data_IF_905687732890
#
_entry.id   IF_905687732890
#
_cell.length_a   1.000
_cell.length_b   1.000
_cell.length_c   1.000
_cell.angle_alpha   90.00
_cell.angle_beta   90.00
_cell.angle_gamma   90.00
#
_symmetry.space_group_name_H-M   'P 1'
#
loop_
_entity.id
_entity.type
_entity.pdbx_description
1 polymer ?
#
# COMPACT_ATOMS: atom_id res chain seq x y z
N UNK A 1 8.88 26.07 20.66
CA UNK A 1 7.89 25.00 21.32
C UNK A 1 6.42 24.81 20.85
N UNK A 2 5.49 24.24 20.08
CA UNK A 2 4.13 24.00 19.80
C UNK A 2 4.10 23.02 20.52
N UNK A 3 2.94 22.59 21.22
CA UNK A 3 2.67 21.43 22.33
C UNK A 3 2.16 19.91 21.23
N UNK A 4 2.51 19.31 21.20
CA UNK A 4 2.39 18.11 20.51
C UNK A 4 1.02 17.73 20.26
N UNK A 5 -0.29 17.88 19.23
CA UNK A 5 -1.36 17.82 19.21
C UNK A 5 -1.78 16.08 19.96
N UNK A 6 -2.78 16.10 20.78
CA UNK A 6 -3.78 14.52 21.18
C UNK A 6 -4.58 14.68 19.95
N UNK A 7 -4.70 14.04 18.77
CA UNK A 7 -5.82 13.39 18.30
C UNK A 7 -6.03 12.09 18.52
N UNK A 8 -7.01 11.70 18.54
CA UNK A 8 -7.30 10.40 18.05
C UNK A 8 -6.86 9.65 17.44
N UNK A 9 -6.28 10.47 15.73
CA UNK A 9 -5.25 9.21 15.07
C UNK A 9 -4.27 8.61 15.63
N UNK A 10 -3.37 9.31 16.44
CA UNK A 10 -2.41 9.03 17.10
C UNK A 10 -2.69 8.31 18.52
N UNK A 11 -3.32 9.07 19.14
CA UNK A 11 -3.94 8.17 20.67
C UNK A 11 -5.34 7.78 20.81
N UNK A 12 -5.29 6.21 20.82
CA UNK A 12 -6.48 5.39 20.56
C UNK A 12 -6.31 4.53 21.57
N UNK A 13 -6.90 3.81 22.63
CA UNK A 13 -6.43 3.08 23.02
C UNK A 13 -6.84 1.54 22.88
N UNK A 14 -8.71 2.09 22.01
CA UNK A 14 -9.34 0.98 21.77
C UNK A 14 -8.61 0.26 20.53
N UNK A 15 -7.47 1.04 19.87
CA UNK A 15 -7.22 0.56 18.63
C UNK A 15 -6.08 -0.08 19.07
N UNK A 16 -5.68 -0.12 20.24
CA UNK A 16 -4.11 -1.17 21.00
C UNK A 16 -4.82 -1.69 21.01
N UNK A 17 -4.37 -3.22 20.31
CA UNK A 17 -4.98 -4.77 20.87
C UNK A 17 -3.75 -5.32 21.18
N UNK A 18 -2.85 -6.06 20.87
CA UNK A 18 -2.00 -7.01 21.41
C UNK A 18 -0.53 -5.62 21.49
N UNK A 19 -0.24 -5.22 20.80
CA UNK A 19 0.63 -4.21 21.13
C UNK A 19 0.96 -2.93 20.71
N UNK A 20 1.97 -2.13 21.54
CA UNK A 20 2.10 -0.61 21.54
C UNK A 20 2.58 -0.03 20.05
N UNK A 21 2.52 0.91 19.47
CA UNK A 21 3.33 1.35 18.38
C UNK A 21 4.66 1.17 18.86
N UNK A 22 5.63 0.98 17.90
CA UNK A 22 7.25 1.17 18.17
C UNK A 22 7.67 2.39 17.60
N UNK A 23 8.20 2.90 19.26
CA UNK A 23 8.76 4.62 18.94
C UNK A 23 9.95 4.38 19.25
N UNK A 24 10.63 5.89 18.89
CA UNK A 24 11.90 5.99 19.85
C UNK A 24 11.99 6.41 21.09
N UNK A 25 13.26 5.71 21.88
CA UNK A 25 13.29 5.77 22.86
C UNK A 25 14.03 7.15 23.63
N UNK A 26 14.07 7.63 22.41
CA UNK A 26 15.23 8.64 22.92
C UNK A 26 16.41 8.70 22.96
N UNK A 27 17.16 7.65 22.89
CA UNK A 27 18.47 6.71 23.40
C UNK A 27 18.84 7.22 21.91
N UNK A 28 20.19 7.56 21.59
CA UNK A 28 20.72 7.95 20.48
C UNK A 28 21.59 6.54 20.19
N UNK A 29 21.26 5.45 18.81
CA UNK A 29 21.39 4.58 18.19
C UNK A 29 22.63 4.14 18.14
N UNK A 30 23.55 3.61 18.91
CA UNK A 30 25.17 3.20 18.77
C UNK A 30 25.66 2.09 18.27
N UNK A 31 26.64 1.66 17.10
CA UNK A 31 26.79 0.21 17.24
C UNK A 31 26.03 -0.63 16.50
N UNK A 32 25.30 0.52 15.91
CA UNK A 32 23.87 -0.24 14.57
C UNK A 32 25.11 -0.25 13.05
N UNK A 33 24.67 -1.00 12.45
CA UNK A 33 25.32 -1.24 10.82
C UNK A 33 24.20 -0.28 10.12
N UNK A 34 24.64 -0.17 8.63
CA UNK A 34 23.86 0.60 7.85
C UNK A 34 22.70 0.46 7.69
N UNK A 35 22.82 -0.81 7.59
CA UNK A 35 21.11 -1.29 6.93
C UNK A 35 19.84 -0.91 8.23
N UNK A 36 20.77 -1.30 9.45
CA UNK A 36 19.62 -0.80 10.72
C UNK A 36 19.59 0.55 10.90
N UNK A 37 20.72 1.49 10.94
CA UNK A 37 20.40 2.88 10.35
C UNK A 37 19.40 3.79 9.91
N UNK A 38 19.22 2.73 8.12
CA UNK A 38 18.04 3.02 7.72
C UNK A 38 16.81 2.77 8.03
N UNK A 39 16.70 1.32 8.80
CA UNK A 39 15.44 1.29 9.48
C UNK A 39 14.92 2.22 10.42
N UNK A 40 15.77 2.28 11.56
CA UNK A 40 16.01 3.32 12.30
C UNK A 40 15.24 4.23 12.18
N UNK A 41 15.80 5.30 10.69
CA UNK A 41 15.52 6.34 10.24
C UNK A 41 14.40 6.26 10.13
N UNK A 42 13.96 5.60 9.11
CA UNK A 42 12.13 5.06 8.22
C UNK A 42 11.57 5.30 9.45
N UNK A 43 11.82 4.16 10.68
CA UNK A 43 10.27 4.37 11.88
C UNK A 43 10.74 5.73 12.64
N UNK A 44 11.67 6.44 13.04
CA UNK A 44 11.60 7.89 13.44
C UNK A 44 10.76 8.52 12.84
N UNK A 45 11.55 8.79 11.34
CA UNK A 45 10.36 9.76 10.43
C UNK A 45 8.76 9.68 10.38
N UNK A 46 8.99 8.19 10.27
CA UNK A 46 6.92 7.74 10.48
C UNK A 46 6.29 8.23 11.85
N UNK A 47 7.75 8.10 12.76
CA UNK A 47 6.73 8.68 13.94
C UNK A 47 6.65 9.94 14.04
N UNK A 48 8.01 11.03 14.14
CA UNK A 48 7.35 12.19 13.73
C UNK A 48 6.36 12.54 12.67
N UNK A 49 6.00 12.42 11.74
CA UNK A 49 5.32 12.32 10.70
C UNK A 49 3.96 12.15 11.13
N UNK A 50 3.31 11.15 12.35
CA UNK A 50 1.82 10.85 12.28
C UNK A 50 2.09 12.33 13.64
N UNK A 51 2.31 13.10 13.54
CA UNK A 51 2.19 14.52 14.70
C UNK A 51 1.83 15.41 13.82
N UNK A 52 2.36 15.33 12.53
CA UNK A 52 2.05 16.49 11.52
C UNK A 52 0.98 16.87 10.96
N UNK A 53 0.18 17.86 10.17
CA UNK A 53 -0.68 17.90 9.68
C UNK A 53 -1.19 16.99 8.50
N UNK A 54 -2.24 16.79 8.55
CA UNK A 54 -2.71 16.21 7.04
C UNK A 54 -2.20 16.76 5.81
N UNK A 55 -1.65 15.65 4.80
CA UNK A 55 -1.05 16.53 3.49
C UNK A 55 -2.62 17.01 2.63
N UNK A 56 -2.94 18.00 2.44
CA UNK A 56 -3.95 18.21 1.63
C UNK A 56 -3.67 18.51 0.10
N UNK A 57 -4.72 17.75 -0.75
CA UNK A 57 -4.41 17.79 -1.85
C UNK A 57 -5.86 17.82 -2.85
N UNK A 58 -5.51 18.81 -3.88
CA UNK A 58 -6.56 18.61 -5.09
C UNK A 58 -6.74 18.34 -5.92
N UNK A 59 -7.78 17.11 -6.26
CA UNK A 59 -8.01 16.01 -7.48
C UNK A 59 -8.89 16.58 -8.49
N UNK A 60 -8.79 17.31 -9.42
CA UNK A 60 -9.35 17.80 -10.79
C UNK A 60 -9.88 16.40 -11.37
N UNK A 61 -10.68 16.63 -12.20
CA UNK A 61 -11.58 15.48 -13.03
C UNK A 61 -11.97 16.82 -13.89
N UNK A 62 -11.62 16.24 -15.09
CA UNK A 62 -12.29 16.72 -16.12
C UNK A 62 -12.93 15.73 -17.08
N UNK A 63 -14.15 16.12 -17.15
CA UNK A 63 -15.18 15.24 -18.48
C UNK A 63 -15.74 16.25 -19.47
N UNK A 64 -14.97 15.86 -20.66
CA UNK A 64 -15.33 16.25 -22.19
C UNK A 64 -16.05 15.27 -22.93
N UNK A 65 -16.41 16.04 -23.91
CA UNK A 65 -17.91 15.23 -24.66
C UNK A 65 -17.15 15.58 -25.94
N UNK A 66 -17.20 14.65 -27.22
CA UNK A 66 -17.13 14.87 -28.36
C UNK A 66 -17.41 14.03 -29.42
N UNK A 67 -18.59 14.46 -29.88
CA UNK A 67 -19.60 13.66 -30.55
C UNK A 67 -20.06 12.28 -29.97
N UNK A 68 -20.33 12.22 -28.49
CA UNK A 68 -20.79 11.08 -27.74
C UNK A 68 -19.85 10.43 -27.32
N UNK A 69 -18.54 10.42 -27.95
CA UNK A 69 -17.38 9.92 -26.72
C UNK A 69 -16.77 11.19 -26.05
N UNK A 70 -16.86 10.10 -24.62
CA UNK A 70 -16.37 10.48 -23.57
C UNK A 70 -15.01 10.95 -23.22
N UNK A 71 -14.10 11.90 -23.09
CA UNK A 71 -12.77 11.94 -22.38
C UNK A 71 -12.70 12.39 -21.07
N UNK A 72 -11.64 11.75 -20.60
CA UNK A 72 -11.78 12.21 -18.97
C UNK A 72 -10.38 12.04 -18.99
N UNK A 73 -9.75 13.73 -18.07
CA UNK A 73 -8.81 13.83 -17.79
C UNK A 73 -8.53 14.26 -16.19
N UNK A 74 -7.39 14.30 -15.38
CA UNK A 74 -7.52 13.93 -14.17
C UNK A 74 -6.11 14.75 -13.86
N UNK A 75 -6.32 15.81 -12.49
CA UNK A 75 -4.94 16.24 -11.79
C UNK A 75 -5.02 16.23 -10.55
N UNK A 76 -3.68 16.41 -10.09
CA UNK A 76 -3.73 16.32 -9.02
C UNK A 76 -2.75 17.27 -8.22
N UNK A 77 -2.76 18.71 -7.27
CA UNK A 77 -2.13 19.04 -6.78
C UNK A 77 -2.10 19.04 -5.96
N UNK A 78 -0.79 19.38 -4.69
CA UNK A 78 -0.68 19.27 -3.21
C UNK A 78 -0.82 20.45 -3.20
N UNK A 79 -1.59 20.96 -2.13
CA UNK A 79 -1.76 22.42 -1.88
C UNK A 79 -1.03 22.87 -0.28
N UNK A 80 -1.29 21.78 0.36
CA UNK A 80 -0.64 21.79 1.78
C UNK A 80 0.56 20.38 1.93
N UNK A 81 1.60 20.57 2.14
CA UNK A 81 2.36 18.99 2.23
C UNK A 81 2.07 18.62 3.29
N UNK A 82 1.75 18.71 4.35
CA UNK A 82 1.82 18.24 5.85
C UNK A 82 3.01 17.13 6.01
N UNK A 83 2.09 16.35 6.51
CA UNK A 83 3.45 15.17 7.09
C UNK A 83 4.46 14.99 5.61
N UNK A 84 4.25 15.32 4.47
CA UNK A 84 4.98 14.86 3.31
C UNK A 84 6.31 15.42 3.81
N UNK A 85 6.31 16.90 3.98
CA UNK A 85 7.77 17.55 4.80
C UNK A 85 8.91 16.53 5.49
N UNK A 86 8.45 15.65 6.32
CA UNK A 86 9.39 14.96 6.62
C UNK A 86 9.92 13.87 5.66
N UNK A 87 9.98 14.10 4.79
CA UNK A 87 10.35 13.18 3.34
C UNK A 87 10.90 14.09 2.38
N UNK A 88 10.54 14.92 2.57
CA UNK A 88 11.09 16.16 1.52
C UNK A 88 12.59 15.92 0.94
N UNK A 89 13.32 15.25 1.37
CA UNK A 89 15.11 15.39 1.09
C UNK A 89 15.14 13.74 1.00
N UNK A 90 14.16 13.45 0.53
CA UNK A 90 14.31 11.76 0.36
C UNK A 90 14.07 11.80 -0.75
N UNK A 91 15.42 10.99 -2.41
CA UNK A 91 15.41 10.94 -3.06
C UNK A 91 14.24 9.77 -3.48
N UNK A 92 13.79 10.19 -4.60
CA UNK A 92 12.45 9.00 -4.45
C UNK A 92 13.64 7.62 -5.27
N UNK A 93 12.92 6.17 -4.71
CA UNK A 93 13.97 5.17 -4.88
C UNK A 93 13.51 4.40 -5.95
N UNK A 94 13.05 4.90 -6.67
CA UNK A 94 12.47 4.65 -7.92
C UNK A 94 11.77 5.68 -8.71
N UNK A 95 11.73 5.23 -10.01
CA UNK A 95 11.45 6.66 -11.60
C UNK A 95 10.14 6.37 -11.52
N UNK A 96 9.10 5.27 -10.83
CA UNK A 96 7.73 5.58 -10.53
C UNK A 96 7.18 6.09 -9.56
N UNK A 97 7.51 6.42 -8.40
CA UNK A 97 6.42 7.45 -7.04
C UNK A 97 7.08 8.68 -7.11
N UNK A 98 7.22 9.14 -8.07
CA UNK A 98 6.76 10.65 -7.89
C UNK A 98 5.43 10.54 -8.84
N UNK A 99 4.20 10.92 -7.87
CA UNK A 99 3.39 11.34 -7.74
C UNK A 99 3.59 12.79 -8.46
N UNK A 100 3.73 12.74 -9.39
CA UNK A 100 4.17 13.75 -10.36
C UNK A 100 2.96 14.82 -10.67
N UNK A 101 2.86 15.46 -9.36
CA UNK A 101 1.80 16.91 -9.81
C UNK A 101 1.66 17.12 -11.12
N UNK A 102 0.05 16.80 -12.17
CA UNK A 102 -0.17 17.11 -12.81
C UNK A 102 -1.18 18.23 -12.73
N UNK A 103 -0.73 19.64 -12.43
CA UNK A 103 -1.56 20.81 -12.33
C UNK A 103 -1.99 21.19 -13.68
N UNK A 104 -3.87 20.48 -13.38
CA UNK A 104 -4.47 21.05 -14.43
C UNK A 104 -4.74 22.41 -14.27
N UNK A 105 -5.16 22.82 -15.84
CA UNK A 105 -5.60 24.82 -15.85
C UNK A 105 -7.20 24.57 -15.67
N UNK A 106 -7.26 25.92 -14.81
CA UNK A 106 -8.84 26.02 -14.34
C UNK A 106 -9.78 25.79 -15.67
N UNK A 107 -10.78 25.01 -15.59
CA UNK A 107 -11.91 24.91 -16.85
C UNK A 107 -13.28 25.22 -16.33
N UNK A 108 -13.83 26.16 -17.11
CA UNK A 108 -15.29 26.00 -16.60
C UNK A 108 -16.00 25.19 -17.66
N UNK A 109 -17.72 25.27 -17.27
CA UNK A 109 -18.69 23.71 -17.24
C UNK A 109 -18.91 24.68 -18.90
N UNK A 110 -18.60 23.64 -19.57
CA UNK A 110 -19.31 24.31 -20.83
C UNK A 110 -18.37 24.75 -21.80
N UNK A 111 -17.29 25.08 -21.26
CA UNK A 111 -16.30 25.32 -22.33
C UNK A 111 -15.61 24.58 -23.27
N UNK A 112 -15.76 25.00 -24.26
CA UNK A 112 -15.69 24.54 -25.97
C UNK A 112 -13.93 24.83 -26.05
N UNK A 113 -13.25 23.59 -27.47
CA UNK A 113 -11.99 24.15 -27.51
C UNK A 113 -11.58 23.37 -28.69
N UNK A 114 -10.51 23.09 -29.10
CA UNK A 114 -9.91 22.17 -30.52
C UNK A 114 -9.49 21.02 -29.98
N UNK A 115 -9.84 20.23 -30.26
CA UNK A 115 -9.62 18.91 -30.19
C UNK A 115 -8.67 17.97 -31.27
N UNK A 116 -8.06 17.56 -30.64
CA UNK A 116 -6.81 16.23 -31.65
C UNK A 116 -6.65 14.87 -31.04
N UNK A 117 -8.15 14.09 -31.59
CA UNK A 117 -7.55 12.52 -31.08
C UNK A 117 -6.47 12.12 -31.34
N UNK A 118 -6.00 10.85 -30.56
CA UNK A 118 -5.22 10.49 -30.85
C UNK A 118 -4.85 9.17 -30.20
N UNK A 119 -5.45 7.42 -30.86
CA UNK A 119 -5.47 6.96 -30.81
C UNK A 119 -4.26 5.78 -30.71
N UNK A 120 -4.00 5.50 -29.66
CA UNK A 120 -2.53 4.78 -29.19
C UNK A 120 -3.40 3.34 -28.81
N UNK A 121 -2.84 2.47 -29.89
CA UNK A 121 -2.64 1.01 -29.85
C UNK A 121 -2.21 0.87 -28.58
N UNK A 122 -2.68 -0.22 -27.55
CA UNK A 122 -2.25 -0.95 -26.81
C UNK A 122 -2.62 -2.09 -26.21
N UNK A 123 -1.79 -3.14 -25.60
CA UNK A 123 -1.88 -4.66 -25.17
C UNK A 123 -1.98 -4.38 -23.61
N UNK A 124 -3.09 -5.21 -23.24
CA UNK A 124 -3.66 -5.55 -21.96
C UNK A 124 -1.91 -6.42 -21.53
N UNK A 125 -2.01 -6.40 -20.12
CA UNK A 125 -0.47 -7.24 -20.00
C UNK A 125 -0.46 -7.53 -18.45
N UNK A 126 -0.83 -8.80 -18.42
CA UNK A 126 -0.91 -10.08 -17.12
C UNK A 126 -0.19 -9.20 -15.64
N UNK A 127 -1.14 -9.14 -14.35
CA UNK A 127 -0.61 -8.55 -13.68
C UNK A 127 1.21 -9.08 -13.25
N UNK A 128 1.84 -8.54 -12.40
CA UNK A 128 3.30 -8.56 -12.41
C UNK A 128 3.57 -9.07 -11.09
N UNK A 129 4.44 -10.25 -11.27
CA UNK A 129 4.79 -11.05 -10.07
C UNK A 129 4.81 -10.26 -8.82
N UNK A 130 4.97 -11.24 -7.73
CA UNK A 130 4.79 -10.35 -6.31
C UNK A 130 6.44 -9.77 -6.41
N UNK A 131 6.32 -9.33 -5.30
CA UNK A 131 8.05 -8.99 -4.94
C UNK A 131 7.55 -9.19 -2.98
N UNK A 132 8.72 -9.27 -2.41
CA UNK A 132 8.35 -9.33 -0.59
C UNK A 132 7.59 -8.38 -0.51
N UNK A 133 7.92 -6.99 -0.50
CA UNK A 133 6.87 -6.00 -0.15
C UNK A 133 5.81 -6.03 -0.72
N UNK A 134 5.45 -6.74 -2.31
CA UNK A 134 3.93 -6.46 -2.09
C UNK A 134 3.38 -7.77 -2.01
N UNK A 135 4.10 -8.63 -1.65
CA UNK A 135 3.46 -9.56 -1.13
C UNK A 135 2.91 -9.55 0.12
N UNK A 136 3.77 -8.90 0.72
CA UNK A 136 3.13 -8.78 2.73
C UNK A 136 1.96 -7.75 2.55
N UNK A 137 2.20 -6.67 1.61
CA UNK A 137 1.20 -5.38 1.39
C UNK A 137 -0.50 -6.17 0.31
N UNK A 138 -0.14 -7.44 -0.20
CA UNK A 138 -1.49 -7.87 -0.57
C UNK A 138 -2.06 -8.93 0.53
N UNK A 139 -1.21 -9.46 1.74
CA UNK A 139 -1.79 -9.90 2.69
C UNK A 139 -1.94 -9.30 3.79
N UNK A 140 -1.52 -7.87 3.52
CA UNK A 140 -2.33 -7.28 4.53
C UNK A 140 -3.50 -6.55 4.05
N UNK A 141 -4.11 -6.24 2.51
CA UNK A 141 -4.75 -5.76 1.98
C UNK A 141 -5.79 -7.21 1.14
N UNK A 142 -5.83 -8.23 1.68
CA UNK A 142 -6.24 -9.28 1.39
C UNK A 142 -8.27 -9.28 1.11
N UNK A 143 -8.50 -8.72 2.12
CA UNK A 143 -9.81 -8.55 2.33
C UNK A 143 -10.62 -7.59 1.68
N UNK A 144 -9.72 -6.77 0.60
CA UNK A 144 -10.19 -5.79 -0.62
C UNK A 144 -10.74 -6.45 -1.44
N UNK A 145 -10.18 -7.55 -1.85
CA UNK A 145 -10.80 -8.40 -3.33
C UNK A 145 -11.89 -9.74 -2.83
N UNK A 146 -12.46 -9.47 -1.34
CA UNK A 146 -13.53 -10.56 -1.33
C UNK A 146 -14.85 -9.66 -1.31
N UNK A 147 -15.64 -10.42 -2.05
CA UNK A 147 -16.84 -10.01 -2.68
C UNK A 147 -17.62 -10.43 -1.38
N UNK A 148 -17.69 -10.95 -0.31
CA UNK A 148 -18.75 -10.92 0.48
C UNK A 148 -18.33 -9.75 1.68
N UNK A 149 -19.50 -9.03 2.10
CA UNK A 149 -19.27 -7.68 2.95
C UNK A 149 -19.02 -7.68 3.91
N UNK A 150 -19.79 -8.89 4.82
CA UNK A 150 -19.12 -9.27 5.85
C UNK A 150 -18.05 -9.60 6.19
N UNK A 151 -17.37 -10.45 5.55
CA UNK A 151 -15.88 -11.32 5.21
C UNK A 151 -15.10 -10.17 5.04
N UNK A 152 -15.47 -9.21 4.14
CA UNK A 152 -14.66 -8.04 3.56
C UNK A 152 -14.23 -6.66 4.89
N UNK A 153 -15.51 -7.14 6.01
CA UNK A 153 -15.21 -6.32 7.15
C UNK A 153 -14.51 -6.83 7.83
N UNK A 154 -14.74 -8.24 7.83
CA UNK A 154 -14.09 -8.81 9.40
C UNK A 154 -12.36 -8.61 8.67
N UNK A 155 -12.30 -8.92 7.31
CA UNK A 155 -10.80 -9.01 6.90
C UNK A 155 -9.90 -7.90 6.92
N UNK A 156 -10.92 -6.66 7.11
CA UNK A 156 -10.48 -5.01 6.59
C UNK A 156 -9.08 -4.89 7.45
N UNK A 157 -9.54 -5.09 9.14
CA UNK A 157 -8.51 -5.09 10.46
C UNK A 157 -7.57 -5.75 10.41
N UNK A 158 -7.21 -7.09 9.63
CA UNK A 158 -6.42 -8.00 10.09
C UNK A 158 -5.23 -8.28 8.74
N UNK A 159 -6.65 -8.90 7.75
CA UNK A 159 -6.11 -9.41 6.60
C UNK A 159 -5.19 -10.59 6.75
N UNK A 160 -4.91 -11.40 6.22
CA UNK A 160 -4.22 -12.57 6.11
C UNK A 160 -3.00 -12.52 7.23
N UNK A 161 -2.84 -13.24 8.62
CA UNK A 161 -2.22 -13.37 9.05
C UNK A 161 -1.59 -12.08 9.94
N UNK A 162 -0.85 -11.93 10.97
CA UNK A 162 -1.29 -10.91 11.89
C UNK A 162 0.05 -9.86 11.43
N UNK A 163 0.62 -8.66 11.24
CA UNK A 163 1.62 -8.02 11.27
C UNK A 163 2.60 -8.76 11.40
N UNK A 164 3.05 -9.18 12.88
CA UNK A 164 4.21 -9.76 13.45
C UNK A 164 4.88 -11.07 12.84
N UNK A 165 3.70 -11.55 12.15
CA UNK A 165 3.99 -13.41 11.69
C UNK A 165 3.96 -13.21 10.00
N UNK A 166 3.76 -12.20 9.34
CA UNK A 166 3.59 -12.30 7.82
C UNK A 166 5.01 -12.48 7.17
N UNK A 167 6.28 -11.64 8.02
CA UNK A 167 7.39 -11.99 7.12
C UNK A 167 7.94 -13.58 7.28
N UNK A 168 7.39 -14.27 8.32
CA UNK A 168 8.10 -15.50 9.30
C UNK A 168 7.35 -16.48 8.15
N UNK A 169 6.10 -16.12 7.41
CA UNK A 169 4.63 -17.01 6.74
C UNK A 169 5.62 -17.24 5.51
N UNK A 170 6.35 -15.84 5.16
CA UNK A 170 6.91 -15.82 3.54
C UNK A 170 7.99 -16.57 3.78
N UNK A 171 9.09 -16.76 4.77
CA UNK A 171 10.09 -17.18 4.61
C UNK A 171 10.22 -18.35 5.06
N UNK A 172 8.85 -18.90 5.85
CA UNK A 172 8.54 -20.56 6.14
C UNK A 172 8.31 -20.92 4.63
N UNK A 173 7.60 -20.35 3.60
CA UNK A 173 7.39 -20.91 1.87
C UNK A 173 8.85 -20.89 1.49
N UNK A 174 9.60 -20.30 1.67
CA UNK A 174 10.59 -20.17 0.53
C UNK A 174 11.61 -21.42 1.45
N UNK A 175 11.72 -21.21 2.60
CA UNK A 175 12.33 -22.80 3.69
C UNK A 175 12.03 -23.93 3.02
N UNK A 176 10.66 -24.05 3.09
CA UNK A 176 9.93 -25.27 2.78
C UNK A 176 10.00 -25.44 1.05
N UNK A 177 10.64 -24.65 0.04
CA UNK A 177 10.80 -24.68 -1.48
C UNK A 177 9.01 -24.09 -1.98
N UNK A 178 8.24 -23.75 -1.00
CA UNK A 178 6.83 -23.87 -1.71
C UNK A 178 6.80 -22.44 -2.91
N UNK A 179 7.94 -21.59 -2.21
CA UNK A 179 8.47 -20.53 -2.89
C UNK A 179 9.70 -20.15 -3.47
N UNK A 180 10.32 -19.67 -4.76
CA UNK A 180 11.38 -19.38 -4.87
C UNK A 180 11.44 -17.92 -5.69
N UNK A 181 12.74 -17.33 -5.54
CA UNK A 181 12.93 -15.97 -5.95
C UNK A 181 14.17 -15.63 -7.15
N UNK A 182 13.37 -15.04 -8.05
CA UNK A 182 13.79 -15.33 -9.33
C UNK A 182 14.31 -13.47 -9.52
N UNK A 183 15.71 -13.07 -9.08
CA UNK A 183 16.08 -11.48 -9.06
C UNK A 183 15.47 -11.22 -7.87
N UNK A 184 13.98 -10.39 -7.91
CA UNK A 184 13.35 -8.97 -7.29
C UNK A 184 11.57 -10.35 -6.69
N UNK A 185 10.92 -11.26 -7.93
CA UNK A 185 10.01 -11.72 -8.04
C UNK A 185 9.89 -12.87 -7.38
N UNK A 186 8.88 -13.16 -6.89
CA UNK A 186 8.59 -14.38 -6.41
C UNK A 186 7.80 -15.42 -7.04
N UNK A 187 8.17 -16.99 -7.29
CA UNK A 187 7.73 -17.39 -8.14
C UNK A 187 7.44 -18.66 -7.32
N UNK A 188 6.08 -19.41 -7.63
CA UNK A 188 5.44 -20.73 -6.65
C UNK A 188 6.40 -21.92 -7.41
N UNK A 189 7.65 -22.27 -6.83
CA UNK A 189 7.80 -23.57 -7.30
C UNK A 189 6.79 -25.07 -7.42
N UNK A 190 7.18 -25.90 -8.63
CA UNK A 190 6.69 -26.99 -9.22
C UNK A 190 6.08 -27.35 -7.45
N UNK A 191 6.73 -28.17 -6.53
CA UNK A 191 6.30 -28.36 -5.28
C UNK A 191 5.23 -27.37 -4.54
N UNK A 192 5.42 -26.30 -4.96
CA UNK A 192 4.15 -25.11 -4.19
C UNK A 192 2.92 -25.49 -5.01
N UNK A 193 3.17 -25.30 -6.37
CA UNK A 193 1.82 -25.92 -6.85
C UNK A 193 1.28 -26.83 -6.40
N UNK A 194 1.75 -28.06 -6.72
CA UNK A 194 1.62 -29.66 -6.48
C UNK A 194 1.04 -29.79 -5.23
N UNK A 195 1.47 -28.76 -4.35
CA UNK A 195 0.53 -28.96 -2.92
C UNK A 195 -0.90 -28.19 -2.84
N UNK A 196 -0.52 -27.53 -3.59
CA UNK A 196 -2.09 -26.99 -3.71
C UNK A 196 -3.15 -27.80 -4.25
N UNK A 197 -2.89 -28.35 -5.40
CA UNK A 197 -3.56 -29.20 -6.68
C UNK A 197 -3.98 -30.37 -5.45
N UNK A 198 -2.94 -30.76 -4.52
CA UNK A 198 -3.48 -32.53 -3.60
C UNK A 198 -4.30 -31.68 -2.60
N UNK A 199 -4.56 -30.29 -2.35
CA UNK A 199 -5.78 -30.08 -1.38
C UNK A 199 -6.63 -29.55 -1.86
N UNK A 200 -7.66 -30.82 -1.07
CA UNK A 200 -9.47 -31.01 -1.77
C UNK A 200 -10.52 -29.66 -0.85
N UNK A 201 -9.50 -29.77 0.16
CA UNK A 201 -10.38 -28.38 0.76
C UNK A 201 -10.46 -26.92 0.30
N UNK A 202 -11.09 -26.32 -0.04
CA UNK A 202 -11.41 -25.18 -0.49
C UNK A 202 -11.30 -24.22 0.95
N UNK A 203 -11.57 -24.21 1.77
CA UNK A 203 -10.88 -23.86 3.19
C UNK A 203 -9.71 -23.01 3.32
N UNK A 204 -8.90 -24.13 3.01
CA UNK A 204 -7.71 -23.96 2.73
C UNK A 204 -6.76 -23.55 1.80
N UNK A 205 -7.50 -23.15 1.11
CA UNK A 205 -6.99 -22.52 -0.67
C UNK A 205 -7.51 -21.14 -0.62
N UNK A 206 -8.42 -20.77 -0.04
CA UNK A 206 -8.91 -19.48 -0.45
C UNK A 206 -8.54 -18.41 0.99
N UNK A 207 -8.29 -17.64 0.39
CA UNK A 207 -7.73 -16.45 1.17
C UNK A 207 -9.48 -15.41 2.49
N UNK A 208 -10.80 -15.71 1.86
CA UNK A 208 -12.02 -15.66 1.93
C UNK A 208 -11.98 -16.10 3.29
N UNK A 209 -12.09 -17.73 3.12
CA UNK A 209 -12.16 -18.69 3.85
C UNK A 209 -11.41 -18.43 5.55
N UNK A 210 -9.55 -18.29 5.20
CA UNK A 210 -8.87 -17.81 6.21
C UNK A 210 -9.27 -16.87 7.03
N UNK A 211 -10.02 -15.54 6.10
CA UNK A 211 -10.67 -14.21 7.08
C UNK A 211 -11.51 -14.95 8.23
N UNK A 212 -12.67 -15.79 7.72
CA UNK A 212 -13.43 -16.14 8.62
C UNK A 212 -12.77 -17.17 9.51
N UNK A 213 -12.27 -17.78 9.73
CA UNK A 213 -11.31 -18.66 10.37
C UNK A 213 -10.88 -17.67 11.76
N UNK A 214 -9.96 -16.22 11.35
CA UNK A 214 -9.14 -15.29 11.46
C UNK A 214 -10.25 -14.36 12.87
N UNK A 215 -11.62 -14.68 12.22
CA UNK A 215 -12.77 -13.45 12.98
C UNK A 215 -13.45 -14.40 13.86
N UNK A 216 -13.03 -15.87 14.01
CA UNK A 216 -13.48 -16.85 15.64
C UNK A 216 -12.83 -17.00 16.76
#
# INVERSE_FOLDING_TARGET
DKPIPKSKKVFNDNKVTDHHAIIPTGIKPSGINPDEQKIYAVITKRFIAAFYPDCIVSNTTVIGNVEKVEFKATGKQILKPGWREVFANEKPSSSKSKEEENIMPTFEEGEHGPHEPEIQAKETRPPKYFTEATLLRAMESAGKNVDDEELREAMKENGIGRPSTRANIIETLFRRKYLEKKKKNIHATVTGVGLIDVIQSDLLKSAELTGQWEHK
#
